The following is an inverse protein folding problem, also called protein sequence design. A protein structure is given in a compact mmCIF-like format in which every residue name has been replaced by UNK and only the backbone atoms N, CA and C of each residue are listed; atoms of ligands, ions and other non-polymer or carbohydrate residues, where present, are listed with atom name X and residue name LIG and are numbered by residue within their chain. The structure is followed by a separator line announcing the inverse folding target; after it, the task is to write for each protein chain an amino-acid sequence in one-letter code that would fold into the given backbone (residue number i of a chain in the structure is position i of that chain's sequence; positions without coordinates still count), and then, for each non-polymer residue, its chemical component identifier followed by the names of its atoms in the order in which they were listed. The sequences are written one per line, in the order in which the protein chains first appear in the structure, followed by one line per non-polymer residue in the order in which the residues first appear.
data_IF_925672119867
#
_entry.id   IF_925672119867
#
_cell.length_a   1.000
_cell.length_b   1.000
_cell.length_c   1.000
_cell.angle_alpha   90.00
_cell.angle_beta   90.00
_cell.angle_gamma   90.00
#
_symmetry.space_group_name_H-M   'P 1'
#
loop_
_entity.id
_entity.type
_entity.pdbx_description
1 polymer ?
#
# COMPACT_ATOMS: atom_id res chain seq x y z
N UNK A 1 -16.80 -42.47 36.36
CA UNK A 1 -15.90 -42.05 34.99
C UNK A 1 -16.67 -41.98 33.62
N UNK A 2 -16.26 -41.26 32.77
CA UNK A 2 -16.98 -41.45 31.54
C UNK A 2 -16.73 -42.81 30.75
N UNK A 3 -16.86 -43.31 29.90
CA UNK A 3 -16.73 -44.44 29.08
C UNK A 3 -15.46 -43.86 27.80
N UNK A 4 -14.68 -44.74 27.72
CA UNK A 4 -13.66 -44.10 26.68
C UNK A 4 -14.32 -44.32 25.46
N UNK A 5 -15.22 -44.63 25.04
CA UNK A 5 -16.19 -44.18 24.08
C UNK A 5 -16.96 -43.40 23.80
N UNK A 6 -17.71 -42.85 25.03
CA UNK A 6 -18.17 -41.32 25.05
C UNK A 6 -17.20 -40.06 24.68
N UNK A 7 -15.96 -40.46 25.90
CA UNK A 7 -14.62 -39.09 25.26
C UNK A 7 -14.12 -39.37 24.29
N UNK A 8 -14.00 -40.54 23.46
CA UNK A 8 -13.93 -40.45 22.10
C UNK A 8 -15.11 -40.18 21.10
N UNK A 9 -15.90 -39.82 21.42
CA UNK A 9 -16.93 -39.49 20.42
C UNK A 9 -16.74 -37.51 20.30
N UNK A 10 -17.17 -36.87 22.12
CA UNK A 10 -16.52 -35.88 22.18
C UNK A 10 -15.76 -34.94 21.74
N UNK A 11 -14.42 -36.12 21.40
CA UNK A 11 -13.29 -35.52 20.83
C UNK A 11 -13.44 -34.96 19.36
N UNK A 12 -13.94 -36.25 18.74
CA UNK A 12 -14.09 -36.55 17.19
C UNK A 12 -15.37 -35.07 16.74
N UNK A 13 -16.96 -34.66 17.92
CA UNK A 13 -17.52 -33.89 17.52
C UNK A 13 -16.38 -32.55 17.97
N UNK A 14 -15.91 -32.23 18.93
CA UNK A 14 -14.98 -30.99 19.14
C UNK A 14 -13.93 -30.97 17.78
N UNK A 15 -13.43 -31.96 17.51
CA UNK A 15 -12.90 -32.12 15.83
C UNK A 15 -13.20 -31.05 15.15
N UNK A 16 -14.61 -32.04 14.42
CA UNK A 16 -15.43 -31.54 13.49
C UNK A 16 -15.70 -30.18 13.47
N UNK A 17 -16.03 -29.61 14.78
CA UNK A 17 -17.24 -28.59 14.96
C UNK A 17 -15.51 -26.97 14.44
N UNK A 18 -14.63 -27.92 15.19
CA UNK A 18 -13.30 -26.88 14.81
C UNK A 18 -12.78 -26.58 13.40
N UNK A 19 -13.14 -27.81 12.33
CA UNK A 19 -12.69 -27.99 10.59
C UNK A 19 -13.72 -26.79 10.74
N UNK A 20 -14.92 -26.96 10.90
CA UNK A 20 -16.44 -26.56 9.99
C UNK A 20 -16.02 -24.86 10.48
N UNK A 21 -15.60 -24.37 11.97
CA UNK A 21 -15.78 -23.20 12.20
C UNK A 21 -14.20 -22.44 11.34
N UNK A 22 -13.05 -22.82 11.08
CA UNK A 22 -12.21 -22.70 10.16
C UNK A 22 -12.60 -22.66 8.57
N UNK A 23 -13.66 -23.56 7.81
CA UNK A 23 -13.88 -23.08 7.13
C UNK A 23 -15.33 -22.31 6.93
N UNK A 24 -15.51 -21.37 7.57
CA UNK A 24 -16.05 -20.68 8.31
C UNK A 24 -15.35 -19.21 7.72
N UNK A 25 -14.51 -18.75 8.77
CA UNK A 25 -13.65 -18.21 8.57
C UNK A 25 -12.98 -18.02 7.04
N UNK A 26 -12.18 -19.12 6.64
CA UNK A 26 -11.93 -19.14 5.45
C UNK A 26 -12.88 -18.58 4.30
N UNK A 27 -14.15 -18.92 4.50
CA UNK A 27 -14.88 -17.98 3.62
C UNK A 27 -15.37 -16.85 3.69
N UNK A 28 -15.61 -16.11 5.03
CA UNK A 28 -15.75 -14.79 5.23
C UNK A 28 -14.09 -14.14 5.18
N UNK A 29 -13.29 -15.04 4.89
CA UNK A 29 -11.99 -14.19 4.64
C UNK A 29 -11.36 -14.46 2.77
N UNK A 30 -12.11 -15.19 2.02
CA UNK A 30 -12.69 -15.16 0.62
C UNK A 30 -13.22 -14.08 0.20
N UNK A 31 -14.50 -13.90 1.14
CA UNK A 31 -15.56 -12.87 0.46
C UNK A 31 -15.27 -11.59 0.73
N UNK A 32 -14.37 -11.35 1.56
CA UNK A 32 -13.65 -9.81 1.77
C UNK A 32 -12.77 -9.85 0.97
N UNK A 33 -12.12 -10.39 0.24
CA UNK A 33 -10.89 -11.14 -0.67
C UNK A 33 -11.51 -10.45 -1.78
N UNK A 34 -12.92 -11.07 -2.00
CA UNK A 34 -13.63 -10.80 -3.36
C UNK A 34 -13.81 -8.90 -3.03
N UNK A 35 -14.21 -8.67 -1.93
CA UNK A 35 -14.84 -7.17 -2.22
C UNK A 35 -14.08 -6.19 -2.34
N UNK A 36 -12.76 -6.65 -1.92
CA UNK A 36 -11.65 -5.81 -2.39
C UNK A 36 -11.04 -5.79 -3.45
N UNK A 37 -10.88 -7.36 -4.29
CA UNK A 37 -11.03 -7.08 -5.53
C UNK A 37 -11.58 -6.01 -6.28
N UNK A 38 -12.92 -6.52 -6.43
CA UNK A 38 -14.22 -5.18 -6.91
C UNK A 38 -14.01 -3.50 -6.87
N UNK A 39 -13.15 -3.41 -5.70
CA UNK A 39 -12.73 -1.79 -5.65
C UNK A 39 -11.13 -1.56 -6.43
N UNK A 40 -10.26 -2.75 -6.25
CA UNK A 40 -9.04 -2.58 -6.88
C UNK A 40 -9.25 -2.44 -8.71
N UNK A 41 -10.48 -3.10 -9.18
CA UNK A 41 -11.11 -3.18 -10.38
C UNK A 41 -11.57 -1.73 -10.44
N UNK A 42 -12.31 -1.33 -9.83
CA UNK A 42 -12.90 -0.01 -10.18
C UNK A 42 -11.85 1.02 -10.09
N UNK A 43 -10.59 1.23 -8.99
CA UNK A 43 -9.42 1.91 -9.21
C UNK A 43 -8.93 2.04 -10.63
N UNK A 44 -8.76 0.82 -10.77
CA UNK A 44 -7.90 0.04 -12.19
C UNK A 44 -8.63 1.22 -13.60
N UNK A 45 -9.74 0.69 -12.94
CA UNK A 45 -10.85 1.68 -14.35
C UNK A 45 -10.50 3.32 -13.94
N UNK A 46 -10.78 3.83 -12.76
CA UNK A 46 -10.77 4.97 -12.64
C UNK A 46 -9.05 6.09 -12.71
N UNK A 47 -8.39 5.29 -12.88
CA UNK A 47 -7.15 5.50 -13.08
C UNK A 47 -6.62 4.91 -14.56
N UNK A 48 -7.15 4.51 -15.30
CA UNK A 48 -7.60 4.62 -17.09
C UNK A 48 -8.43 5.89 -17.49
N UNK A 49 -9.61 6.15 -17.07
CA UNK A 49 -10.34 7.36 -17.12
C UNK A 49 -9.54 8.55 -16.86
N UNK A 50 -8.69 8.56 -15.70
CA UNK A 50 -7.86 10.01 -15.43
C UNK A 50 -6.77 9.99 -16.20
N UNK A 51 -6.04 8.60 -17.30
CA UNK A 51 -4.91 8.61 -17.97
C UNK A 51 -5.46 9.42 -19.27
N UNK A 52 -6.61 8.51 -19.60
CA UNK A 52 -7.37 9.20 -21.10
C UNK A 52 -7.51 11.08 -20.82
N UNK A 53 -8.27 11.20 -19.66
CA UNK A 53 -8.82 12.95 -19.30
C UNK A 53 -7.72 13.80 -19.44
N UNK A 54 -5.96 13.47 -18.87
CA UNK A 54 -4.65 13.79 -18.56
C UNK A 54 -4.05 14.08 -20.39
N UNK A 55 -4.49 12.99 -21.23
CA UNK A 55 -3.64 12.64 -22.49
C UNK A 55 -4.28 13.55 -23.15
N UNK A 56 -5.91 14.31 -22.97
CA UNK A 56 -7.11 14.92 -24.25
C UNK A 56 -6.57 16.46 -23.20
N UNK A 57 -6.30 16.64 -22.16
CA UNK A 57 -5.93 17.94 -21.78
C UNK A 57 -4.47 18.23 -22.27
N UNK A 58 -3.62 17.67 -22.15
CA UNK A 58 -2.08 17.71 -22.81
C UNK A 58 -2.28 17.86 -24.44
N UNK A 59 -3.47 16.92 -24.86
CA UNK A 59 -3.20 17.65 -26.28
C UNK A 59 -3.96 18.99 -26.73
N UNK A 60 -5.13 19.15 -25.86
CA UNK A 60 -6.20 20.26 -26.11
C UNK A 60 -5.06 22.25 -25.87
N UNK A 61 -4.42 21.43 -24.55
CA UNK A 61 -3.52 22.94 -24.14
C UNK A 61 -2.69 22.89 -25.03
N UNK A 62 -1.63 21.85 -25.66
CA UNK A 62 -0.66 22.20 -26.71
C UNK A 62 -1.40 23.01 -27.72
N UNK A 63 -2.57 22.56 -28.43
CA UNK A 63 -3.16 23.10 -29.36
C UNK A 63 -3.80 24.71 -29.25
N UNK A 64 -4.04 25.24 -28.04
CA UNK A 64 -4.53 26.11 -27.16
C UNK A 64 -3.03 27.01 -27.00
N UNK A 65 -1.80 26.46 -26.53
CA UNK A 65 -0.55 27.30 -26.65
C UNK A 65 -0.56 27.77 -28.39
N UNK A 66 -0.41 26.62 -29.17
CA UNK A 66 0.20 27.09 -30.67
C UNK A 66 -0.66 28.02 -31.24
N UNK A 67 -2.18 27.93 -31.02
CA UNK A 67 -3.40 28.91 -31.41
C UNK A 67 -3.24 30.10 -31.06
N UNK A 68 -2.50 29.86 -30.03
CA UNK A 68 -2.21 31.84 -29.22
C UNK A 68 -0.79 32.29 -29.57
N UNK A 69 0.19 31.45 -29.86
CA UNK A 69 1.42 31.50 -29.69
C UNK A 69 1.37 32.66 -31.75
N UNK A 70 0.42 31.85 -32.52
CA UNK A 70 -0.25 31.88 -34.47
C UNK A 70 -0.60 33.13 -34.28
N UNK A 71 -1.37 33.68 -33.10
CA UNK A 71 -2.59 34.56 -33.55
C UNK A 71 -1.95 36.10 -32.73
N UNK A 72 -1.24 35.81 -31.68
CA UNK A 72 -0.93 36.69 -30.69
C UNK A 72 0.75 37.13 -31.57
N UNK A 73 1.27 36.61 -32.37
CA UNK A 73 2.93 36.30 -32.56
C UNK A 73 3.63 36.84 -32.18
N UNK A 74 3.59 35.92 -30.60
CA UNK A 74 3.93 36.06 -29.28
C UNK A 74 5.35 35.56 -29.83
N UNK A 75 6.41 35.94 -29.38
CA UNK A 75 7.85 35.15 -30.06
C UNK A 75 8.39 33.82 -28.87
N UNK A 76 8.86 33.01 -29.37
CA UNK A 76 8.87 32.08 -28.03
C UNK A 76 9.39 31.68 -27.25
N UNK A 77 10.90 32.94 -26.64
CA UNK A 77 11.25 32.84 -25.20
C UNK A 77 9.86 33.74 -24.40
N UNK A 78 9.42 34.88 -24.99
CA UNK A 78 7.93 35.51 -24.44
C UNK A 78 6.88 34.24 -23.99
N UNK A 79 6.66 33.81 -24.96
CA UNK A 79 5.49 32.10 -24.45
C UNK A 79 6.04 31.42 -23.48
N UNK A 80 7.19 30.92 -23.28
CA UNK A 80 8.06 30.52 -22.02
C UNK A 80 7.86 30.86 -21.03
N UNK A 81 7.59 32.49 -20.76
CA UNK A 81 7.78 32.90 -19.79
C UNK A 81 6.02 32.66 -19.24
N UNK A 82 5.08 33.24 -19.97
CA UNK A 82 3.72 32.83 -19.48
C UNK A 82 3.07 31.80 -19.57
N UNK A 83 4.08 31.02 -20.38
CA UNK A 83 3.75 28.89 -19.77
C UNK A 83 5.05 28.44 -20.22
N UNK A 84 5.60 28.21 -18.86
CA UNK A 84 6.81 27.65 -19.49
C UNK A 84 6.55 26.07 -19.89
N UNK A 85 7.73 25.72 -19.99
CA UNK A 85 7.80 24.16 -20.45
C UNK A 85 7.62 23.40 -19.32
N UNK A 86 6.70 22.55 -19.54
CA UNK A 86 6.48 21.50 -18.77
C UNK A 86 7.63 20.14 -18.86
N UNK A 87 8.18 20.68 -18.38
CA UNK A 87 9.43 19.52 -18.37
C UNK A 87 9.56 18.80 -17.46
N UNK A 88 9.40 17.36 -17.47
CA UNK A 88 9.70 16.24 -16.06
C UNK A 88 10.79 16.83 -16.27
N UNK A 89 10.76 17.42 -15.13
CA UNK A 89 11.78 17.32 -13.43
C UNK A 89 11.93 16.01 -13.26
N UNK A 90 13.15 15.60 -13.63
CA UNK A 90 13.89 14.79 -13.25
C UNK A 90 13.69 14.84 -11.63
N UNK A 91 13.17 13.60 -10.80
CA UNK A 91 13.43 13.43 -9.87
C UNK A 91 15.11 13.41 -9.34
N UNK A 92 15.35 15.07 -9.07
CA UNK A 92 16.35 15.27 -8.26
C UNK A 92 15.62 15.51 -6.91
N UNK A 93 16.36 14.47 -5.82
CA UNK A 93 15.96 14.28 -4.59
C UNK A 93 15.79 15.55 -3.93
N UNK A 94 14.70 15.66 -3.28
CA UNK A 94 14.59 16.68 -2.57
C UNK A 94 15.97 16.78 -1.33
N UNK A 95 16.42 18.25 -1.60
CA UNK A 95 17.41 18.84 -1.39
C UNK A 95 16.83 19.34 0.23
N UNK A 96 16.31 18.02 1.16
CA UNK A 96 16.28 18.71 2.27
C UNK A 96 17.35 18.94 3.06
N UNK A 97 17.34 20.31 3.69
CA UNK A 97 18.48 20.15 4.51
C UNK A 97 18.52 19.42 5.93
N UNK A 98 19.22 18.42 5.90
CA UNK A 98 19.40 17.66 7.28
C UNK A 98 20.26 18.64 8.26
N UNK A 99 19.29 18.38 9.27
CA UNK A 99 20.22 18.86 10.51
C UNK A 99 21.83 18.95 10.86
N UNK A 100 22.50 19.49 11.21
CA UNK A 100 23.78 19.12 11.76
C UNK A 100 23.57 18.29 12.86
N UNK A 101 24.32 17.00 12.73
CA UNK A 101 24.63 16.31 13.53
C UNK A 101 25.34 16.58 14.80
N UNK A 102 24.73 16.99 15.79
CA UNK A 102 25.48 17.42 17.02
C UNK A 102 24.26 17.86 17.88
N UNK A 103 23.67 17.17 18.53
CA UNK A 103 22.56 17.02 19.85
C UNK A 103 22.04 15.88 20.09
N UNK A 104 22.54 14.84 20.74
CA UNK A 104 22.01 13.61 21.70
C UNK A 104 22.24 13.96 22.72
N UNK A 105 21.06 14.94 23.30
CA UNK A 105 21.11 14.80 24.68
C UNK A 105 20.35 13.41 25.40
N UNK A 106 21.18 13.56 26.00
CA UNK A 106 20.82 11.76 26.71
C UNK A 106 19.53 11.90 27.81
N UNK A 107 18.49 12.04 27.73
CA UNK A 107 17.70 11.89 28.50
C UNK A 107 16.92 10.20 28.93
N UNK A 108 17.55 10.18 30.06
CA UNK A 108 17.86 9.03 31.23
C UNK A 108 15.78 9.25 31.36
N UNK A 109 15.63 7.99 30.15
CA UNK A 109 14.17 7.38 31.61
C UNK A 109 13.57 5.92 31.45
N UNK A 110 14.97 5.45 32.84
CA UNK A 110 13.95 4.47 33.56
C UNK A 110 13.53 2.82 32.59
N UNK A 111 14.41 2.01 32.75
CA UNK A 111 14.21 0.22 33.03
C UNK A 111 12.67 0.27 33.81
N UNK A 112 11.76 -0.54 33.27
CA UNK A 112 11.17 -1.35 33.78
C UNK A 112 10.43 -2.63 33.23
N UNK A 113 11.50 -3.42 33.46
CA UNK A 113 11.72 -4.55 32.81
C UNK A 113 10.75 -5.78 33.32
N UNK A 114 9.42 -5.78 32.97
CA UNK A 114 8.73 -7.27 33.20
C UNK A 114 9.25 -8.34 32.76
N UNK A 115 9.99 -9.34 33.90
CA UNK A 115 10.27 -10.69 33.45
C UNK A 115 9.30 -11.69 33.25
N UNK A 116 8.78 -12.55 32.30
CA UNK A 116 8.15 -13.27 32.17
C UNK A 116 9.76 -14.71 31.51
N UNK A 117 9.90 -15.28 32.23
CA UNK A 117 11.22 -16.34 32.00
C UNK A 117 9.97 -17.87 30.90
N UNK A 118 10.90 -18.75 29.93
CA UNK A 118 10.37 -19.80 29.78
C UNK A 118 11.30 -19.76 28.28
N UNK A 119 11.89 -20.38 28.15
CA UNK A 119 12.69 -21.41 27.60
C UNK A 119 12.52 -21.97 26.63
N UNK A 120 13.10 -22.77 25.26
CA UNK A 120 12.79 -23.64 24.04
C UNK A 120 11.68 -23.51 22.95
N UNK A 121 12.34 -23.31 21.84
CA UNK A 121 13.51 -23.79 21.10
C UNK A 121 13.32 -25.47 20.36
N UNK A 122 12.97 -25.07 18.74
CA UNK A 122 12.74 -26.11 17.87
C UNK A 122 12.37 -25.69 16.88
N UNK A 123 13.23 -25.43 15.75
CA UNK A 123 12.97 -25.29 14.11
C UNK A 123 13.74 -26.26 13.37
N UNK A 124 12.79 -27.21 12.77
CA UNK A 124 13.44 -28.38 11.94
C UNK A 124 14.01 -27.56 10.66
N UNK A 125 14.82 -28.17 10.01
CA UNK A 125 15.97 -27.46 8.93
C UNK A 125 15.21 -28.35 7.84
N UNK A 126 15.18 -28.14 6.59
CA UNK A 126 15.19 -29.26 5.71
C UNK A 126 16.48 -29.33 5.27
N UNK A 127 16.50 -30.64 4.98
CA UNK A 127 17.83 -31.21 4.30
C UNK A 127 17.07 -32.46 3.13
N UNK A 128 18.20 -32.06 1.96
CA UNK A 128 17.76 -32.63 0.81
C UNK A 128 19.07 -33.48 0.78
#
# INVERSE_FOLDING_TARGET
MAKPSERNRAMRELADESVDAEIEALRAKRDSLRAVGVKLDDLRWAIEQFRVAADDFIATSGSTRRYLQDTLKIDKREMNIVWPPTGKRKNEASDEPQPPADQVESQDHGQSDYSVSGESGFVPGYAG
#
